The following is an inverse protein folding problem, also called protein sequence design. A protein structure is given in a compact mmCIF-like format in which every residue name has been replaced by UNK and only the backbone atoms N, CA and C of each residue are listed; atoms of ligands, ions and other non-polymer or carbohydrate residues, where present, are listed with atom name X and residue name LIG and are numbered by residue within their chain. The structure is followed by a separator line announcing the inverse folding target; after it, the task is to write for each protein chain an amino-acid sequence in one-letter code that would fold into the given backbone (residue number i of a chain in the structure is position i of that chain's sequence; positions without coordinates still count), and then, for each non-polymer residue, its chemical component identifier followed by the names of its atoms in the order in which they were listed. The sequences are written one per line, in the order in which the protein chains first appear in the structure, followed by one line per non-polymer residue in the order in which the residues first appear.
data_IF_209489819506
#
_entry.id   IF_209489819506
#
_cell.length_a   1.000
_cell.length_b   1.000
_cell.length_c   1.000
_cell.angle_alpha   90.00
_cell.angle_beta   90.00
_cell.angle_gamma   90.00
#
_symmetry.space_group_name_H-M   'P 1'
#
loop_
_entity.id
_entity.type
_entity.pdbx_description
1 polymer ?
#
# COMPACT_ATOMS: atom_id res chain seq x y z
N UNK A 1 9.37 -11.30 12.44
CA UNK A 1 7.50 -11.39 12.39
C UNK A 1 6.83 -11.11 11.19
N UNK A 2 7.50 -9.72 10.41
CA UNK A 2 6.95 -9.57 8.90
C UNK A 2 7.02 -10.44 7.83
N UNK A 3 8.44 -10.58 8.05
CA UNK A 3 9.08 -12.20 6.60
C UNK A 3 7.56 -12.75 6.64
N UNK A 4 7.17 -13.45 7.68
CA UNK A 4 6.02 -14.58 7.73
C UNK A 4 4.98 -14.04 7.60
N UNK A 5 4.42 -12.65 7.72
CA UNK A 5 3.14 -11.92 7.33
C UNK A 5 2.90 -11.68 5.47
N UNK A 6 4.36 -11.13 5.29
CA UNK A 6 4.36 -11.32 3.80
C UNK A 6 4.35 -12.55 3.18
N UNK A 7 5.05 -13.47 3.44
CA UNK A 7 5.33 -14.65 2.96
C UNK A 7 3.25 -15.37 2.40
N UNK A 8 2.86 -15.18 4.23
CA UNK A 8 1.59 -15.47 4.15
C UNK A 8 0.60 -14.50 2.92
N UNK A 9 1.02 -12.89 2.90
CA UNK A 9 0.07 -12.63 2.02
C UNK A 9 0.17 -12.65 0.93
N UNK A 10 1.67 -13.02 0.66
CA UNK A 10 2.05 -13.64 -1.22
C UNK A 10 1.18 -15.18 -1.14
N UNK A 11 1.01 -16.14 -0.03
CA UNK A 11 0.30 -17.10 -0.41
C UNK A 11 -1.01 -17.15 -0.76
N UNK A 12 -1.83 -15.52 -0.44
CA UNK A 12 -3.39 -15.57 -0.22
C UNK A 12 -3.43 -15.10 -2.28
N UNK A 13 -2.49 -13.91 -2.29
CA UNK A 13 -2.17 -13.67 -4.02
C UNK A 13 -2.11 -14.49 -4.85
N UNK A 14 -1.16 -15.67 -4.36
CA UNK A 14 -0.58 -16.93 -5.43
C UNK A 14 -2.22 -17.47 -5.99
N UNK A 15 -3.05 -17.39 -4.69
CA UNK A 15 -4.89 -17.73 -5.20
C UNK A 15 -5.44 -17.03 -5.66
N UNK A 16 -4.99 -15.56 -6.14
CA UNK A 16 -5.78 -14.82 -6.83
C UNK A 16 -5.73 -14.82 -8.82
N UNK A 17 -7.06 -14.99 -8.75
CA UNK A 17 -7.21 -15.25 -10.47
C UNK A 17 -6.92 -14.49 -11.10
N UNK A 18 -6.76 -13.17 -10.74
CA UNK A 18 -6.66 -11.75 -10.99
C UNK A 18 -5.22 -11.58 -11.25
N UNK A 19 -4.29 -12.32 -10.30
CA UNK A 19 -2.50 -11.74 -10.21
C UNK A 19 -1.76 -13.09 -10.74
N UNK A 20 -1.23 -13.43 -11.47
CA UNK A 20 -0.48 -14.70 -12.56
C UNK A 20 1.08 -14.46 -12.02
N UNK A 21 1.48 -13.12 -12.03
CA UNK A 21 2.96 -12.93 -11.91
C UNK A 21 3.36 -12.44 -10.78
N UNK A 22 5.13 -12.76 -10.27
CA UNK A 22 5.06 -12.38 -9.05
C UNK A 22 5.46 -10.53 -9.03
N UNK A 23 5.34 -10.18 -10.37
CA UNK A 23 5.35 -8.96 -10.57
C UNK A 23 3.51 -8.49 -9.91
N UNK A 24 3.00 -9.10 -10.52
CA UNK A 24 1.10 -8.68 -10.38
C UNK A 24 1.13 -8.78 -8.34
N UNK A 25 1.76 -9.84 -7.82
CA UNK A 25 2.14 -9.74 -6.48
C UNK A 25 2.78 -8.56 -5.49
N UNK A 26 3.92 -8.53 -6.04
CA UNK A 26 4.02 -7.29 -5.69
C UNK A 26 3.49 -6.16 -6.04
N UNK A 27 3.04 -5.72 -6.72
CA UNK A 27 2.27 -4.51 -7.22
C UNK A 27 1.30 -4.58 -6.32
N UNK A 28 0.33 -5.56 -6.19
CA UNK A 28 -0.72 -5.54 -5.53
C UNK A 28 -0.56 -5.37 -3.88
N UNK A 29 0.22 -5.97 -2.98
CA UNK A 29 1.07 -5.78 -1.44
C UNK A 29 1.39 -4.21 -1.81
N UNK A 30 2.08 -3.94 -2.59
CA UNK A 30 2.61 -2.35 -2.37
C UNK A 30 1.89 -1.52 -2.18
N UNK A 31 0.72 -1.37 -3.26
CA UNK A 31 -0.38 -0.07 -2.80
C UNK A 31 -1.14 -0.30 -1.72
N UNK A 32 -1.28 -1.66 -0.76
CA UNK A 32 -2.08 -1.57 0.32
C UNK A 32 -0.99 -1.13 0.98
N UNK A 33 0.28 -1.62 1.16
CA UNK A 33 1.30 -0.86 2.20
C UNK A 33 1.43 0.10 2.25
N UNK A 34 1.04 0.64 1.03
CA UNK A 34 1.20 2.13 0.51
C UNK A 34 0.23 3.00 1.34
N UNK A 35 -1.18 2.84 1.55
CA UNK A 35 -2.31 3.40 2.28
C UNK A 35 -2.10 2.88 4.17
N UNK A 36 -1.46 1.72 4.12
CA UNK A 36 -1.37 1.78 5.56
C UNK A 36 -0.24 2.48 5.78
N UNK A 37 0.75 2.51 5.37
CA UNK A 37 1.79 3.82 5.42
C UNK A 37 1.04 5.11 5.66
N UNK A 38 0.97 5.50 5.06
CA UNK A 38 0.25 6.84 4.53
C UNK A 38 -0.48 7.08 6.03
N UNK A 39 -1.54 6.20 6.44
CA UNK A 39 -2.35 6.43 7.33
C UNK A 39 -1.74 5.97 9.21
N UNK A 40 -0.53 5.54 9.02
CA UNK A 40 0.48 5.57 9.90
C UNK A 40 1.41 6.78 9.85
N UNK A 41 1.67 7.36 9.00
CA UNK A 41 2.36 9.00 8.72
C UNK A 41 1.41 10.15 9.50
N UNK A 42 -0.52 9.97 8.67
CA UNK A 42 -1.43 10.92 8.86
C UNK A 42 -1.63 10.70 10.71
N UNK A 43 -1.67 9.58 11.35
CA UNK A 43 -1.83 9.84 13.05
C UNK A 43 -0.61 10.04 13.37
N UNK A 44 0.58 9.97 13.43
CA UNK A 44 1.80 10.34 14.21
C UNK A 44 1.71 12.57 13.78
N UNK A 45 1.45 12.38 12.80
CA UNK A 45 1.18 14.32 12.32
C UNK A 45 0.33 14.61 12.90
N UNK A 46 -1.06 13.55 13.21
CA UNK A 46 -1.99 14.42 13.93
C UNK A 46 -2.20 14.41 15.34
N UNK A 47 -0.89 13.46 16.39
CA UNK A 47 -0.76 13.24 17.61
C UNK A 47 0.41 14.51 17.87
N UNK A 48 1.37 14.80 16.93
CA UNK A 48 2.26 16.17 17.10
C UNK A 48 1.29 17.11 16.90
N UNK A 49 0.52 17.59 16.21
CA UNK A 49 -0.75 18.64 15.89
C UNK A 49 -1.53 18.48 17.68
N UNK A 50 -2.15 17.92 17.55
CA UNK A 50 -2.33 17.64 18.99
C UNK A 50 -1.89 18.28 20.00
N UNK A 51 -1.00 17.57 20.12
CA UNK A 51 0.33 18.21 21.70
C UNK A 51 0.73 19.50 21.47
N UNK A 52 0.25 20.16 20.24
CA UNK A 52 0.99 21.51 19.73
C UNK A 52 -0.47 22.13 19.81
N UNK A 53 -1.42 22.05 20.30
CA UNK A 53 -2.76 22.54 20.45
C UNK A 53 -3.34 23.34 18.89
N UNK A 54 -2.77 22.47 17.69
CA UNK A 54 -3.01 23.10 16.32
C UNK A 54 -4.05 21.87 15.60
N UNK A 55 -4.95 22.16 14.66
CA UNK A 55 -6.08 21.20 13.61
C UNK A 55 -5.14 20.74 12.86
N UNK A 56 -5.15 19.13 12.75
CA UNK A 56 -4.42 18.70 11.57
C UNK A 56 -5.46 18.44 10.53
N UNK A 57 -5.12 18.45 9.38
CA UNK A 57 -5.46 18.60 8.07
C UNK A 57 -5.08 17.34 7.20
N UNK A 58 -5.71 16.14 7.51
CA UNK A 58 -5.76 15.00 6.81
C UNK A 58 -5.97 14.75 5.13
N UNK A 59 -4.78 14.40 4.70
CA UNK A 59 -5.25 14.06 3.49
C UNK A 59 -5.82 13.23 2.51
N UNK A 60 -6.46 12.29 3.50
CA UNK A 60 -7.49 11.72 2.73
C UNK A 60 -9.12 11.71 3.68
N UNK A 61 -9.88 11.81 2.90
CA UNK A 61 -11.32 11.96 3.36
C UNK A 61 -11.44 10.62 4.25
N UNK A 62 -12.45 10.99 5.13
CA UNK A 62 -12.36 9.99 6.36
C UNK A 62 -13.09 8.47 6.07
N UNK A 63 -14.13 8.60 4.99
CA UNK A 63 -14.35 7.71 4.44
C UNK A 63 -13.25 6.27 3.44
N UNK A 64 -12.08 7.21 3.30
CA UNK A 64 -10.83 6.36 2.22
C UNK A 64 -9.66 6.02 3.54
N UNK A 65 -9.95 6.71 4.60
CA UNK A 65 -8.68 6.35 5.65
C UNK A 65 -8.58 5.02 5.71
N UNK A 66 -7.48 4.30 6.00
CA UNK A 66 -7.69 2.62 5.98
C UNK A 66 -8.67 2.41 7.57
N UNK A 67 -8.06 3.10 8.70
CA UNK A 67 -9.00 3.06 9.95
C UNK A 67 -10.71 3.20 9.21
N UNK A 68 -11.13 3.27 8.16
CA UNK A 68 -12.57 3.55 7.66
C UNK A 68 -12.87 2.09 7.17
N UNK A 69 -12.24 2.18 6.02
CA UNK A 69 -12.77 0.94 5.41
C UNK A 69 -11.92 -0.25 5.11
N UNK A 70 -10.50 -0.36 5.62
CA UNK A 70 -9.41 -1.26 5.49
C UNK A 70 -9.74 -2.18 6.70
N UNK A 71 -9.64 -1.40 8.15
CA UNK A 71 -9.59 -2.03 9.62
C UNK A 71 -10.36 -1.24 10.60
N UNK A 72 -11.67 -1.11 10.19
CA UNK A 72 -12.90 -0.37 10.84
C UNK A 72 -12.42 -1.10 12.50
N UNK A 73 -12.14 -0.41 13.44
CA UNK A 73 -11.90 -0.77 15.03
C UNK A 73 -12.88 -0.96 16.00
N UNK A 74 -13.63 -1.83 16.24
CA UNK A 74 -14.46 -1.92 17.90
C UNK A 74 -13.75 -0.64 18.88
N UNK A 75 -14.78 -0.72 19.99
CA UNK A 75 -14.19 0.05 20.99
C UNK A 75 -12.82 -0.90 22.12
N UNK A 76 -12.72 -2.32 21.62
CA UNK A 76 -12.29 -3.24 21.67
C UNK A 76 -10.60 -2.99 21.11
N UNK A 77 -10.68 -2.73 20.07
CA UNK A 77 -9.62 -2.23 19.56
C UNK A 77 -9.39 -3.40 18.24
N UNK A 78 -10.04 -4.44 18.30
CA UNK A 78 -9.97 -5.66 17.29
C UNK A 78 -11.19 -5.29 15.85
N UNK A 79 -10.60 -5.45 14.83
CA UNK A 79 -11.47 -5.57 13.67
C UNK A 79 -13.16 -5.49 14.20
N UNK A 80 -13.80 -4.55 13.66
CA UNK A 80 -15.85 -4.74 13.33
C UNK A 80 -15.95 -5.65 12.38
N UNK A 81 -16.28 -6.43 12.50
CA UNK A 81 -16.94 -7.73 11.48
C UNK A 81 -18.29 -6.77 11.04
N UNK A 82 -18.86 -6.52 11.84
CA UNK A 82 -20.16 -5.67 11.31
C UNK A 82 -20.07 -4.47 10.75
N UNK A 83 -18.85 -3.99 10.55
CA UNK A 83 -18.74 -2.99 9.82
C UNK A 83 -17.70 -2.87 8.58
N UNK A 84 -16.85 -3.93 9.23
CA UNK A 84 -15.62 -4.21 7.84
C UNK A 84 -16.19 -4.85 6.88
N UNK A 85 -16.43 -3.82 5.38
CA UNK A 85 -16.27 -4.79 4.07
C UNK A 85 -15.51 -6.07 4.17
N UNK A 86 -16.47 -6.76 3.24
CA UNK A 86 -15.87 -8.16 2.83
C UNK A 86 -16.73 -8.72 1.20
N UNK A 87 -15.80 -9.61 0.63
CA UNK A 87 -16.44 -10.09 -0.44
C UNK A 87 -17.03 -8.50 -1.03
N UNK A 88 -17.56 -8.65 -2.22
CA UNK A 88 -18.37 -8.31 -3.29
C UNK A 88 -17.89 -6.69 -3.07
N UNK A 89 -18.64 -5.97 -1.65
CA UNK A 89 -18.78 -4.73 -1.27
C UNK A 89 -17.43 -4.34 -1.36
N UNK A 90 -16.70 -4.84 -0.64
CA UNK A 90 -15.03 -4.88 -0.06
C UNK A 90 -14.53 -4.47 -1.95
N UNK A 91 -14.52 -5.45 -2.60
CA UNK A 91 -14.05 -5.37 -4.24
C UNK A 91 -14.73 -4.38 -4.69
N UNK A 92 -15.69 -3.99 -4.73
CA UNK A 92 -16.60 -2.75 -5.38
C UNK A 92 -16.15 -1.69 -4.70
N UNK A 93 -15.71 -1.36 -3.60
CA UNK A 93 -15.47 0.04 -3.25
C UNK A 93 -14.04 -0.15 -3.11
N UNK A 94 -13.26 -0.96 -3.33
CA UNK A 94 -12.10 -0.77 -3.78
C UNK A 94 -12.23 -0.09 -5.56
N UNK A 95 -12.34 -0.89 -5.99
CA UNK A 95 -12.68 -0.71 -7.46
C UNK A 95 -13.17 0.39 -7.99
N UNK A 96 -14.57 0.73 -7.39
CA UNK A 96 -15.61 1.78 -7.90
C UNK A 96 -15.66 3.36 -7.08
N UNK A 97 -14.78 3.26 -5.76
CA UNK A 97 -14.88 4.39 -5.16
C UNK A 97 -13.03 4.85 -4.41
N UNK A 98 -12.57 3.78 -4.12
CA UNK A 98 -11.45 4.29 -3.34
C UNK A 98 -9.92 4.34 -4.72
N UNK A 99 -9.98 3.75 -5.99
CA UNK A 99 -9.28 3.86 -6.58
C UNK A 99 -9.29 5.12 -7.49
N UNK A 100 -10.82 5.50 -8.09
CA UNK A 100 -10.95 6.74 -8.62
C UNK A 100 -10.85 7.80 -7.54
N UNK A 101 -11.30 7.82 -6.04
CA UNK A 101 -10.90 9.13 -5.29
C UNK A 101 -9.43 9.11 -5.21
N UNK A 102 -8.36 7.95 -5.24
CA UNK A 102 -6.97 8.45 -5.00
C UNK A 102 -6.37 9.29 -6.21
N UNK A 103 -6.76 8.51 -7.68
CA UNK A 103 -6.53 8.78 -8.62
C UNK A 103 -6.55 10.61 -9.11
N UNK A 104 -7.83 10.76 -8.60
CA UNK A 104 -8.34 12.20 -8.72
C UNK A 104 -7.51 13.30 -8.19
N UNK A 105 -6.45 12.96 -6.87
CA UNK A 105 -5.08 13.61 -6.46
C UNK A 105 -4.85 14.65 -7.18
N UNK A 106 -4.31 13.90 -8.76
CA UNK A 106 -3.46 14.24 -9.27
C UNK A 106 -4.18 15.73 -10.17
N UNK A 107 -4.71 15.79 -10.28
CA UNK A 107 -5.71 17.27 -10.68
C UNK A 107 -6.40 18.22 -9.49
N UNK A 108 -6.01 17.84 -8.38
CA UNK A 108 -5.93 18.62 -7.02
C UNK A 108 -4.79 18.96 -6.31
N UNK A 109 -4.04 18.77 -6.45
CA UNK A 109 -2.16 19.20 -6.27
C UNK A 109 -2.01 19.98 -6.55
N UNK A 110 -1.84 21.28 -5.42
CA UNK A 110 -1.07 22.39 -6.15
C UNK A 110 0.45 22.39 -6.43
N UNK A 111 0.87 21.62 -6.74
CA UNK A 111 2.62 21.30 -7.78
C UNK A 111 2.67 19.42 -7.67
N UNK A 112 3.57 19.35 -8.45
CA UNK A 112 4.26 17.83 -8.82
C UNK A 112 4.94 17.41 -7.52
N UNK A 113 5.58 18.46 -6.60
CA UNK A 113 6.51 17.88 -5.15
C UNK A 113 5.57 17.26 -4.15
N UNK A 114 3.90 17.34 -3.86
CA UNK A 114 3.36 17.19 -3.32
C UNK A 114 3.20 15.22 -2.98
N UNK A 115 2.61 15.24 -1.73
CA UNK A 115 2.44 13.58 -1.78
C UNK A 115 0.83 13.29 -2.30
N UNK A 116 -0.14 14.28 -2.32
CA UNK A 116 -1.00 14.49 -3.10
C UNK A 116 -0.67 14.28 -4.73
N UNK A 117 -0.09 14.59 -5.22
CA UNK A 117 0.47 14.60 -6.55
C UNK A 117 0.71 12.74 -7.02
N UNK A 118 1.88 12.90 -6.00
CA UNK A 118 2.66 11.19 -6.15
C UNK A 118 0.95 9.91 -5.93
N UNK A 119 0.27 10.42 -4.68
CA UNK A 119 -0.14 9.46 -4.92
C UNK A 119 -1.73 9.47 -6.21
N UNK A 120 -1.64 10.69 -6.72
CA UNK A 120 -2.62 10.64 -8.05
C UNK A 120 -1.75 10.10 -9.00
N UNK A 121 -0.66 10.17 -9.28
CA UNK A 121 0.53 9.22 -10.40
C UNK A 121 0.00 7.84 -9.86
N UNK A 122 0.64 7.59 -8.69
CA UNK A 122 0.40 5.63 -8.62
C UNK A 122 -1.03 5.19 -9.03
N UNK A 123 -1.74 5.89 -8.81
CA UNK A 123 -3.47 5.19 -8.67
C UNK A 123 -4.13 5.39 -9.79
N UNK A 124 -3.18 6.58 -10.25
CA UNK A 124 -3.48 6.26 -12.33
C UNK A 124 -3.15 5.64 -13.02
N UNK A 125 -2.07 4.90 -12.74
CA UNK A 125 -1.27 3.70 -13.01
C UNK A 125 -1.34 2.16 -13.25
N UNK A 126 -1.75 2.47 -11.53
CA UNK A 126 -2.05 0.81 -11.48
C UNK A 126 -3.60 0.86 -11.04
N UNK A 127 -4.03 -0.42 -11.20
CA UNK A 127 -5.52 -1.27 -10.79
C UNK A 127 -5.41 -2.02 -9.98
N UNK A 128 -6.58 -2.21 -8.94
CA UNK A 128 -6.67 -3.40 -7.84
C UNK A 128 -7.00 -4.82 -9.11
N UNK A 129 -6.03 -5.78 -8.76
CA UNK A 129 -6.22 -7.05 -9.57
C UNK A 129 -6.62 -8.31 -9.16
N UNK A 130 -6.91 -8.20 -7.51
CA UNK A 130 -7.81 -8.79 -6.98
C UNK A 130 -9.09 -8.63 -7.01
N UNK A 131 -9.55 -10.21 -7.60
CA UNK A 131 -10.74 -10.02 -7.64
C UNK A 131 -12.10 -10.65 -6.18
N UNK A 132 -11.19 -11.91 -5.81
CA UNK A 132 -12.00 -11.49 -4.62
C UNK A 132 -11.75 -11.34 -3.72
N UNK A 133 -12.74 -10.15 -3.15
CA UNK A 133 -12.78 -9.61 -1.68
C UNK A 133 -13.19 -10.07 -0.55
N UNK A 134 -13.10 -11.54 -0.43
CA UNK A 134 -12.39 -12.42 0.59
C UNK A 134 -10.98 -12.43 0.71
N UNK A 135 -10.39 -12.66 -0.60
CA UNK A 135 -8.72 -12.50 -0.06
C UNK A 135 -8.40 -11.28 -0.19
N UNK A 136 -8.69 -10.00 -0.68
CA UNK A 136 -8.61 -8.72 0.10
C UNK A 136 -8.32 -8.23 1.32
N UNK A 137 -9.67 -9.25 1.63
CA UNK A 137 -10.04 -8.52 3.48
C UNK A 137 -8.65 -9.60 4.20
N UNK A 138 -8.35 -10.93 4.10
CA UNK A 138 -7.47 -11.66 4.28
C UNK A 138 -6.11 -10.97 4.29
N UNK A 139 -5.83 -10.18 3.02
CA UNK A 139 -4.70 -9.25 3.08
C UNK A 139 -4.65 -8.38 4.17
N UNK A 140 -5.71 -7.38 4.03
CA UNK A 140 -5.82 -6.35 4.93
C UNK A 140 -5.35 -6.48 5.98
N UNK A 141 -6.06 -7.32 6.58
CA UNK A 141 -6.05 -8.04 8.16
C UNK A 141 -4.66 -8.50 8.07
N UNK A 142 -3.34 -9.34 7.50
CA UNK A 142 -2.33 -9.61 7.61
C UNK A 142 -1.49 -7.66 7.59
N UNK A 143 -2.24 -7.22 6.86
CA UNK A 143 -1.30 -5.64 7.08
C UNK A 143 -1.63 -4.92 7.79
N UNK A 144 -2.67 -4.88 8.55
CA UNK A 144 -2.88 -3.88 9.67
C UNK A 144 -2.08 -4.54 10.72
N UNK A 145 -2.27 -5.73 10.87
CA UNK A 145 -1.34 -6.44 12.03
C UNK A 145 0.38 -5.94 12.15
N UNK A 146 0.44 -5.04 10.79
CA UNK A 146 1.87 -4.95 10.77
C UNK A 146 2.24 -3.57 11.58
N UNK A 147 2.78 -3.14 12.48
CA UNK A 147 3.18 -2.44 13.31
C UNK A 147 3.87 -0.94 12.75
N UNK A 148 3.98 0.18 12.40
CA UNK A 148 5.30 0.98 11.67
C UNK A 148 5.95 1.93 13.02
N UNK A 149 5.90 1.14 14.03
CA UNK A 149 6.06 2.94 15.14
C UNK A 149 6.92 2.70 15.88
N UNK A 150 8.44 1.92 15.82
CA UNK A 150 9.75 2.48 16.08
C UNK A 150 10.65 2.65 15.16
N UNK A 151 11.72 3.05 15.30
CA UNK A 151 12.35 2.93 14.22
C UNK A 151 13.20 1.49 13.63
N UNK A 152 13.08 0.64 14.47
CA UNK A 152 14.08 -0.83 13.99
C UNK A 152 12.55 -1.63 12.70
N UNK A 153 10.90 -1.66 13.03
CA UNK A 153 10.66 -1.63 11.95
C UNK A 153 10.16 -1.12 10.70
N UNK A 154 10.70 0.63 10.70
CA UNK A 154 11.10 1.01 9.10
C UNK A 154 12.25 0.52 8.85
N UNK A 155 13.24 -0.18 9.42
CA UNK A 155 14.74 -0.98 9.02
C UNK A 155 13.95 -2.21 8.05
N UNK A 156 13.51 -2.84 9.06
CA UNK A 156 12.49 -4.17 8.17
C UNK A 156 11.94 -4.16 7.30
N UNK A 157 10.93 -2.87 7.51
CA UNK A 157 10.08 -2.83 6.27
C UNK A 157 10.78 -2.48 4.97
N UNK A 158 12.08 -1.48 5.05
CA UNK A 158 12.93 -1.02 3.78
C UNK A 158 13.64 -2.31 3.76
N UNK A 159 14.21 -3.55 4.82
CA UNK A 159 14.80 -4.52 4.28
C UNK A 159 14.07 -5.46 3.55
N UNK A 160 12.88 -5.40 3.42
CA UNK A 160 11.93 -6.40 3.16
C UNK A 160 11.08 -5.51 1.41
N UNK A 161 11.62 -4.54 1.57
CA UNK A 161 10.64 -3.60 0.21
C UNK A 161 11.77 -3.84 -1.02
N UNK A 162 13.23 -3.87 -0.55
CA UNK A 162 14.62 -4.46 -1.41
C UNK A 162 14.57 -5.58 -1.56
N UNK A 163 13.78 -6.56 -0.44
CA UNK A 163 13.65 -8.07 -0.87
C UNK A 163 12.64 -8.46 -1.86
N UNK A 164 11.75 -7.73 -2.21
CA UNK A 164 10.52 -7.74 -3.30
C UNK A 164 11.27 -7.19 -4.32
N UNK A 165 11.74 -6.38 -4.54
CA UNK A 165 12.46 -5.40 -5.49
C UNK A 165 13.78 -6.57 -6.42
N UNK A 166 14.23 -7.32 -5.15
CA UNK A 166 15.30 -8.25 -5.72
C UNK A 166 14.40 -9.74 -6.12
N UNK A 167 13.43 -10.08 -5.56
CA UNK A 167 12.67 -10.91 -6.12
C UNK A 167 12.17 -11.01 -7.69
N UNK A 168 11.44 -9.45 -7.83
CA UNK A 168 10.90 -9.21 -8.74
C UNK A 168 11.80 -8.95 -10.13
N UNK A 169 13.46 -8.69 -9.85
CA UNK A 169 14.22 -8.91 -10.32
C UNK A 169 14.99 -9.89 -10.88
N UNK A 170 14.06 -11.15 -10.38
CA UNK A 170 14.83 -12.20 -10.56
C UNK A 170 13.42 -13.50 -11.54
N UNK A 171 12.37 -12.98 -10.76
CA UNK A 171 11.31 -13.49 -11.59
C UNK A 171 11.34 -12.99 -13.09
N UNK A 172 11.70 -11.99 -13.46
CA UNK A 172 11.63 -11.52 -14.44
C UNK A 172 12.97 -12.24 -15.42
N UNK A 173 13.76 -12.44 -14.68
CA UNK A 173 14.68 -13.63 -15.32
C UNK A 173 14.48 -15.20 -15.31
N UNK A 174 13.28 -15.43 -14.55
CA UNK A 174 13.02 -16.95 -14.71
C UNK A 174 11.65 -17.01 -15.95
N UNK A 175 11.18 -16.07 -16.24
CA UNK A 175 9.95 -16.27 -17.19
C UNK A 175 10.70 -16.90 -19.10
N UNK A 176 11.15 -17.92 -18.65
CA UNK A 176 11.49 -18.47 -20.18
C UNK A 176 11.13 -18.95 -21.23
N UNK A 177 9.38 -18.40 -21.19
CA UNK A 177 8.46 -19.01 -22.64
C UNK A 177 8.21 -17.95 -23.41
N UNK A 178 8.33 -16.83 -23.25
CA UNK A 178 8.54 -15.79 -24.12
C UNK A 178 9.57 -15.28 -24.31
N UNK A 179 10.82 -15.45 -25.03
CA UNK A 179 11.82 -14.47 -24.94
C UNK A 179 11.74 -13.04 -25.98
N UNK A 180 11.85 -12.03 -25.46
CA UNK A 180 12.86 -11.15 -25.83
C UNK A 180 13.41 -10.49 -24.91
N UNK A 181 14.84 -9.70 -25.69
CA UNK A 181 16.19 -9.82 -25.39
C UNK A 181 16.16 -8.95 -23.69
N UNK A 182 16.89 -8.80 -23.20
CA UNK A 182 16.64 -7.35 -22.25
C UNK A 182 17.92 -6.37 -22.56
N UNK A 183 16.88 -4.92 -22.55
CA UNK A 183 16.97 -3.60 -21.35
C UNK A 183 15.75 -3.74 -20.39
N UNK A 184 14.74 -3.95 -21.00
CA UNK A 184 13.36 -3.29 -20.55
C UNK A 184 12.52 -3.78 -19.34
N UNK A 185 13.29 -4.81 -18.38
CA UNK A 185 12.60 -5.39 -17.22
C UNK A 185 13.13 -4.44 -15.95
N UNK A 186 14.10 -4.05 -16.07
CA UNK A 186 14.80 -3.00 -14.85
C UNK A 186 13.37 -1.66 -15.34
N UNK A 187 13.12 -1.29 -15.89
CA UNK A 187 12.33 -0.20 -15.75
C UNK A 187 11.02 -0.16 -15.72
N UNK A 188 10.46 -1.03 -15.37
CA UNK A 188 8.97 -1.20 -14.65
C UNK A 188 9.05 -1.96 -13.00
N UNK A 189 9.71 -0.79 -12.41
CA UNK A 189 9.72 -0.81 -10.96
C UNK A 189 7.95 -0.70 -10.96
N UNK A 190 6.89 -0.95 -10.26
CA UNK A 190 5.54 -0.68 -9.74
C UNK A 190 5.32 0.80 -9.23
N UNK A 191 4.68 1.75 -9.63
CA UNK A 191 4.51 3.02 -9.26
C UNK A 191 4.96 3.06 -7.76
N UNK A 192 3.49 2.53 -6.96
CA UNK A 192 3.38 1.94 -5.69
C UNK A 192 4.35 2.33 -5.22
N UNK A 193 5.71 1.26 -5.63
CA UNK A 193 6.81 0.83 -5.07
C UNK A 193 8.02 1.65 -5.02
N UNK A 194 7.73 2.25 -6.29
CA UNK A 194 8.83 3.42 -6.48
C UNK A 194 8.36 4.79 -5.31
N UNK A 195 7.30 4.90 -5.60
CA UNK A 195 6.93 5.77 -4.45
C UNK A 195 7.01 6.20 -2.85
N UNK A 196 7.01 4.20 -2.85
CA UNK A 196 7.08 3.89 -1.26
C UNK A 196 8.27 3.91 -0.99
N UNK A 197 9.50 4.10 -2.19
CA UNK A 197 11.04 3.68 -1.68
C UNK A 197 10.92 4.70 -1.75
N UNK A 198 10.56 6.08 -2.25
CA UNK A 198 11.00 7.46 -2.39
C UNK A 198 10.60 8.24 -1.14
N UNK A 199 9.53 7.95 -0.65
CA UNK A 199 9.00 8.26 0.97
C UNK A 199 9.80 7.85 1.85
N UNK A 200 9.94 5.86 1.39
CA UNK A 200 10.90 5.34 2.84
C UNK A 200 12.17 6.23 2.99
N UNK A 201 12.92 6.54 1.78
CA UNK A 201 14.49 7.07 1.81
C UNK A 201 14.32 8.36 1.86
N UNK A 202 13.26 9.31 1.43
CA UNK A 202 13.15 10.96 1.90
C UNK A 202 12.81 11.38 3.52
N UNK A 203 11.93 10.06 3.94
CA UNK A 203 11.77 10.04 5.28
C UNK A 203 13.22 9.42 6.22
N UNK A 204 14.35 8.30 5.31
CA UNK A 204 15.33 8.23 6.19
C UNK A 204 16.72 8.99 6.08
N UNK A 205 15.92 10.00 5.14
CA UNK A 205 17.38 10.87 4.56
C UNK A 205 17.04 12.24 5.29
N UNK A 206 15.71 12.68 5.58
CA UNK A 206 15.05 13.94 5.94
C UNK A 206 15.38 14.23 7.17
N UNK A 207 14.94 13.04 8.06
CA UNK A 207 15.37 13.37 9.18
C UNK A 207 14.33 14.77 10.34
N UNK A 208 13.40 15.06 9.13
CA UNK A 208 12.64 16.08 9.66
C UNK A 208 11.27 15.59 10.43
N UNK A 209 11.13 15.75 12.15
CA UNK A 209 10.04 15.98 12.78
C UNK A 209 9.67 17.28 12.56
#
# INVERSE_FOLDING_TARGET
MFEQAFKNIDDVLRKEAGCTTELDYTEQTSWLLFLKYLDGLAQDRADEAALDGKKYSYILDKAYRWESWAAPKGKDGKLDHNTAMTGDDLRDFVNGKLFPYLHGFKQRASGPDTIEYKIGEIFGEIKSRIQSGYNLREIIERIDELRFRPQTEKHELSHLYEAKIKSMGNAGRNGGEYYTPRPLIYDRKPAALAALEKSLLLQAFTGEL
#
